data_IF_702023878315
#
_entry.id   IF_702023878315
#
_cell.length_a   1.000
_cell.length_b   1.000
_cell.length_c   1.000
_cell.angle_alpha   90.00
_cell.angle_beta   90.00
_cell.angle_gamma   90.00
#
_symmetry.space_group_name_H-M   'P 1'
#
loop_
_entity.id
_entity.type
_entity.pdbx_description
1 polymer ?
#
# COMPACT_ATOMS: atom_id res chain seq x y z
N UNK A 1 29.37 31.52 -9.13
CA UNK A 1 28.68 30.97 -8.08
C UNK A 1 27.32 30.43 -8.65
N UNK A 2 27.95 28.98 -8.77
CA UNK A 2 27.26 28.03 -9.68
C UNK A 2 26.81 26.37 -8.88
N UNK A 3 27.84 26.33 -7.88
CA UNK A 3 28.46 25.19 -7.45
C UNK A 3 28.08 24.56 -6.28
N UNK A 4 27.16 25.56 -5.16
CA UNK A 4 26.51 25.68 -4.20
C UNK A 4 24.77 24.56 -4.30
N UNK A 5 24.56 24.96 -6.03
CA UNK A 5 22.96 24.43 -5.89
C UNK A 5 22.77 23.28 -6.34
N UNK A 6 24.24 22.07 -6.78
CA UNK A 6 24.33 21.24 -7.16
C UNK A 6 24.74 20.44 -5.87
N UNK A 7 24.31 20.41 -4.63
CA UNK A 7 24.39 19.81 -3.44
C UNK A 7 23.53 19.55 -2.47
N UNK A 8 22.35 20.20 -2.31
CA UNK A 8 20.92 20.24 -1.87
C UNK A 8 20.34 19.39 -2.57
N UNK A 9 20.82 18.92 -4.15
CA UNK A 9 19.32 17.60 -4.47
C UNK A 9 20.60 16.61 -4.53
N UNK A 10 21.34 16.04 -3.72
CA UNK A 10 22.33 15.02 -3.37
C UNK A 10 22.16 14.66 -2.12
N UNK A 11 20.65 14.77 -2.12
CA UNK A 11 20.00 14.57 -0.94
C UNK A 11 18.30 14.22 -1.00
N UNK A 12 18.04 14.34 -2.21
CA UNK A 12 16.82 14.21 -2.65
C UNK A 12 16.26 12.56 -2.14
N UNK A 13 15.55 12.37 -1.48
CA UNK A 13 15.55 11.29 -0.62
C UNK A 13 14.77 10.30 -1.37
N UNK A 14 15.33 8.75 -1.23
CA UNK A 14 14.45 7.71 -1.09
C UNK A 14 13.93 7.35 -2.54
N UNK A 15 14.46 6.47 -3.54
CA UNK A 15 13.34 5.76 -4.36
C UNK A 15 12.02 5.75 -3.32
N UNK A 16 10.87 6.16 -3.65
CA UNK A 16 9.46 6.12 -3.13
C UNK A 16 9.17 4.35 -4.22
N UNK A 17 9.82 3.17 -4.12
CA UNK A 17 9.11 2.16 -4.34
C UNK A 17 7.35 3.08 -4.40
N UNK A 18 6.85 2.81 -5.83
CA UNK A 18 5.36 2.95 -5.93
C UNK A 18 5.16 1.14 -5.85
N UNK A 19 5.18 0.83 -4.50
CA UNK A 19 4.41 -0.69 -4.12
C UNK A 19 2.43 -0.20 -4.36
N UNK A 20 2.11 -1.03 -5.00
CA UNK A 20 0.75 -1.38 -5.28
C UNK A 20 0.42 -1.29 -3.63
N UNK A 21 -0.47 -0.32 -3.27
CA UNK A 21 -1.02 -0.21 -2.25
C UNK A 21 -2.73 -1.60 -1.81
N UNK A 22 -2.28 -2.52 -0.80
CA UNK A 22 -2.65 -3.59 -0.87
C UNK A 22 -4.56 -3.07 -0.26
N UNK A 23 -5.47 -3.27 -1.07
CA UNK A 23 -6.51 -2.71 -0.37
C UNK A 23 -7.43 -4.22 0.83
N UNK A 24 -6.87 -4.63 1.08
CA UNK A 24 -7.46 -6.03 2.29
C UNK A 24 -6.52 -5.53 3.49
N UNK A 25 -5.38 -4.92 3.51
CA UNK A 25 -4.32 -4.42 4.61
C UNK A 25 -4.00 -3.37 4.68
N UNK A 26 -4.57 -2.15 4.16
CA UNK A 26 -3.95 -1.21 3.93
C UNK A 26 -4.77 -0.27 5.20
N UNK A 27 -3.76 0.81 6.15
CA UNK A 27 -4.65 1.64 6.32
C UNK A 27 -5.30 2.50 6.27
N UNK A 28 -6.14 3.32 6.74
CA UNK A 28 -6.91 4.39 6.32
C UNK A 28 -5.95 5.61 5.75
N UNK A 29 -4.65 6.01 6.11
CA UNK A 29 -3.81 6.45 5.54
C UNK A 29 -3.09 6.31 4.29
N UNK A 30 -2.86 4.94 4.20
CA UNK A 30 -2.03 4.25 3.17
C UNK A 30 -3.07 4.24 1.80
N UNK A 31 -4.74 4.31 1.96
CA UNK A 31 -5.70 4.20 1.02
C UNK A 31 -5.81 5.38 1.01
N UNK A 32 -5.59 6.98 2.09
CA UNK A 32 -5.65 7.91 1.70
C UNK A 32 -4.72 8.72 0.76
N UNK A 33 -3.81 7.79 0.72
CA UNK A 33 -2.21 8.21 -0.34
C UNK A 33 -2.63 7.74 -1.78
N UNK A 34 -3.57 7.30 -2.39
CA UNK A 34 -4.38 6.73 -3.87
C UNK A 34 -5.27 7.88 -4.13
N UNK A 35 -5.15 8.27 -5.55
CA UNK A 35 -5.45 9.23 -6.21
C UNK A 35 -7.25 8.81 -6.52
N UNK A 36 -7.50 10.18 -5.82
CA UNK A 36 -9.14 9.93 -5.58
C UNK A 36 -9.71 9.39 -4.95
N UNK A 37 -9.29 8.82 -3.50
CA UNK A 37 -9.49 8.59 -2.39
C UNK A 37 -9.19 9.22 -1.78
N UNK A 38 -10.37 9.93 -1.16
CA UNK A 38 -10.03 10.52 0.29
C UNK A 38 -10.50 10.12 1.61
N UNK A 39 -10.98 10.47 2.70
CA UNK A 39 -11.27 10.13 3.59
C UNK A 39 -12.53 9.37 3.96
N UNK A 40 -13.47 9.99 3.15
CA UNK A 40 -14.72 9.40 2.73
C UNK A 40 -14.65 7.88 2.15
N UNK A 41 -14.05 7.95 0.93
CA UNK A 41 -13.80 6.43 0.12
C UNK A 41 -12.96 5.28 1.02
N UNK A 42 -11.88 6.22 1.73
CA UNK A 42 -11.00 5.34 2.22
C UNK A 42 -11.61 4.44 3.40
N UNK A 43 -12.42 5.78 4.30
CA UNK A 43 -13.19 4.56 5.37
C UNK A 43 -14.40 3.75 4.69
N UNK A 44 -14.89 3.92 3.49
CA UNK A 44 -16.06 3.10 3.20
C UNK A 44 -15.18 1.92 2.06
N UNK A 45 -13.96 1.50 1.90
CA UNK A 45 -13.18 0.50 1.70
C UNK A 45 -12.90 0.23 3.24
N UNK A 46 -12.63 0.57 4.09
CA UNK A 46 -12.66 -0.75 5.53
C UNK A 46 -13.73 -1.06 5.73
N UNK A 47 -14.80 -0.14 5.89
CA UNK A 47 -16.19 -0.39 6.17
C UNK A 47 -16.87 -1.73 5.25
N UNK A 48 -16.37 -1.86 4.38
CA UNK A 48 -17.07 -2.87 3.08
C UNK A 48 -16.32 -4.40 3.83
N UNK A 49 -14.76 -3.95 3.75
CA UNK A 49 -14.18 -5.15 4.17
C UNK A 49 -14.21 -5.94 5.76
N UNK A 50 -14.72 -5.12 6.06
CA UNK A 50 -15.13 -5.52 7.56
C UNK A 50 -16.34 -6.23 7.97
N UNK A 51 -17.52 -5.81 6.59
CA UNK A 51 -18.91 -6.15 6.72
C UNK A 51 -18.85 -7.34 5.54
N UNK A 52 -18.29 -7.24 4.50
CA UNK A 52 -18.16 -8.01 3.17
C UNK A 52 -17.22 -9.17 3.19
N UNK A 53 -16.16 -8.92 4.27
CA UNK A 53 -15.09 -9.85 3.86
C UNK A 53 -13.99 -9.04 3.00
N UNK A 54 -12.93 -9.92 3.12
CA UNK A 54 -11.91 -9.28 1.80
C UNK A 54 -11.97 -9.10 0.69
N UNK A 55 -11.38 -8.29 -0.10
CA UNK A 55 -11.55 -8.03 -1.40
C UNK A 55 -10.73 -9.29 -2.04
N UNK A 56 -11.37 -10.02 -3.21
CA UNK A 56 -10.94 -11.20 -4.04
C UNK A 56 -10.18 -10.74 -5.29
N UNK A 57 -10.72 -9.63 -5.68
CA UNK A 57 -10.32 -9.15 -7.19
C UNK A 57 -9.94 -7.43 -7.23
N UNK A 58 -9.36 -6.91 -7.75
CA UNK A 58 -9.20 -5.20 -7.87
C UNK A 58 -10.33 -4.56 -8.02
N UNK A 59 -10.79 -5.07 -8.88
CA UNK A 59 -12.53 -4.87 -9.38
C UNK A 59 -13.30 -4.77 -8.32
N UNK A 60 -13.50 -5.46 -7.37
CA UNK A 60 -14.46 -5.48 -5.96
C UNK A 60 -14.51 -4.23 -5.45
N UNK A 61 -13.29 -3.54 -5.53
CA UNK A 61 -13.70 -2.11 -4.91
C UNK A 61 -14.51 -1.35 -5.73
N UNK A 62 -15.11 -1.91 -6.80
CA UNK A 62 -16.39 -1.25 -7.31
C UNK A 62 -17.22 -1.64 -6.16
N UNK A 63 -17.41 -1.89 -5.78
CA UNK A 63 -18.83 -2.45 -5.05
C UNK A 63 -18.68 -1.39 -4.08
N UNK A 64 -17.59 -0.70 -3.31
CA UNK A 64 -17.47 0.37 -2.33
C UNK A 64 -18.62 1.45 -2.76
N UNK A 65 -19.38 2.14 -1.69
CA UNK A 65 -20.17 2.95 -1.91
C UNK A 65 -19.15 4.51 -2.32
N UNK A 66 -19.99 5.06 -3.57
CA UNK A 66 -18.83 6.37 -3.83
C UNK A 66 -17.10 5.78 -4.61
N UNK A 67 -17.10 4.64 -5.26
CA UNK A 67 -16.03 4.29 -6.09
C UNK A 67 -16.83 3.62 -7.32
N UNK A 68 -17.27 4.45 -8.24
CA UNK A 68 -17.27 4.09 -9.79
C UNK A 68 -16.20 3.53 -10.91
N UNK A 69 -16.66 3.39 -11.78
CA UNK A 69 -15.72 2.74 -12.99
C UNK A 69 -15.20 3.54 -12.99
N UNK A 70 -15.16 5.19 -13.34
CA UNK A 70 -14.26 5.88 -13.56
C UNK A 70 -13.21 6.08 -12.79
N UNK A 71 -13.33 5.96 -11.30
CA UNK A 71 -12.35 5.92 -10.11
C UNK A 71 -11.38 4.59 -10.07
N UNK A 72 -11.98 3.83 -10.47
CA UNK A 72 -11.44 2.05 -10.44
C UNK A 72 -10.19 2.14 -11.03
N UNK A 73 -10.60 2.89 -12.99
CA UNK A 73 -10.32 2.82 -13.97
C UNK A 73 -8.71 3.36 -13.96
N UNK A 74 -8.50 4.51 -12.94
CA UNK A 74 -7.64 5.25 -12.33
C UNK A 74 -7.01 4.91 -11.51
N UNK A 75 -7.23 3.93 -10.64
CA UNK A 75 -6.87 3.63 -9.56
C UNK A 75 -6.31 2.54 -9.74
N UNK A 76 -6.96 1.19 -10.29
CA UNK A 76 -6.16 0.15 -11.09
C UNK A 76 -4.93 -0.71 -10.46
N UNK A 77 -4.10 0.83 -11.03
CA UNK A 77 -2.69 0.43 -11.08
C UNK A 77 -2.10 0.49 -9.86
N UNK A 78 -2.56 1.19 -9.27
CA UNK A 78 -2.01 1.65 -7.43
C UNK A 78 -2.57 0.29 -7.04
N UNK A 79 -3.81 -0.74 -6.73
CA UNK A 79 -3.78 -1.34 -5.80
C UNK A 79 -3.68 -2.47 -6.62
N UNK A 80 -3.38 -3.41 -5.13
CA UNK A 80 -3.37 -4.96 -5.47
C UNK A 80 -4.28 -5.82 -3.77
N UNK A 81 -4.60 -6.55 -4.72
CA UNK A 81 -5.43 -7.87 -3.39
C UNK A 81 -4.30 -8.86 -2.86
N UNK A 82 -3.21 -9.26 -3.93
CA UNK A 82 -2.62 -10.01 -3.24
C UNK A 82 -1.22 -9.89 -3.01
N UNK A 83 -0.59 -10.37 -2.04
CA UNK A 83 0.56 -9.77 -1.37
C UNK A 83 0.60 -8.99 -0.26
N UNK A 84 1.14 -9.10 1.20
CA UNK A 84 1.16 -8.89 2.01
C UNK A 84 1.86 -7.28 1.97
N UNK A 85 0.89 -6.41 2.77
CA UNK A 85 1.72 -5.04 2.45
C UNK A 85 2.49 -5.13 2.88
N UNK A 86 3.71 -4.83 1.99
CA UNK A 86 5.32 -4.82 2.78
C UNK A 86 5.57 -3.51 3.43
N UNK A 87 4.75 -3.81 4.53
CA UNK A 87 5.73 -2.90 5.67
C UNK A 87 6.55 -3.10 5.64
N UNK A 88 8.02 -2.37 5.63
CA UNK A 88 9.36 -2.61 5.59
C UNK A 88 9.71 -2.78 7.52
N UNK A 89 8.99 -2.60 8.52
CA UNK A 89 9.05 -2.67 9.57
C UNK A 89 8.57 -4.56 10.53
N UNK A 90 7.90 -5.15 9.08
CA UNK A 90 7.34 -6.63 9.80
C UNK A 90 7.80 -7.30 9.17
N UNK A 91 8.51 -7.38 7.86
CA UNK A 91 9.55 -8.77 7.21
C UNK A 91 10.49 -8.82 7.68
N UNK A 92 11.17 -8.29 8.19
CA UNK A 92 12.50 -8.38 9.03
C UNK A 92 12.62 -9.62 9.98
N UNK A 93 11.30 -9.21 10.98
CA UNK A 93 10.69 -10.17 12.11
C UNK A 93 10.07 -11.77 11.30
N UNK A 94 9.74 -11.57 10.45
CA UNK A 94 9.31 -12.85 10.09
C UNK A 94 10.59 -14.00 9.30
N UNK A 95 11.46 -13.28 8.57
CA UNK A 95 12.19 -14.46 8.37
C UNK A 95 13.58 -15.00 9.29
N UNK A 96 13.68 -13.79 10.01
CA UNK A 96 14.85 -14.16 11.50
C UNK A 96 14.42 -15.64 12.25
N UNK A 97 12.82 -15.80 12.65
CA UNK A 97 12.51 -16.88 13.20
C UNK A 97 12.43 -18.47 11.85
N UNK A 98 13.12 -18.12 11.02
CA UNK A 98 13.39 -19.48 10.47
C UNK A 98 14.75 -19.84 10.10
N UNK A 99 15.07 -19.82 11.24
CA UNK A 99 16.42 -20.45 11.18
C UNK A 99 16.69 -21.18 11.68
N UNK A 100 16.71 -22.41 11.79
CA UNK A 100 16.91 -23.67 12.52
C UNK A 100 18.32 -23.38 13.78
N UNK A 101 17.77 -23.64 14.57
CA UNK A 101 19.23 -23.33 15.80
C UNK A 101 19.82 -24.75 16.02
N UNK A 102 20.28 -25.44 14.54
CA UNK A 102 21.09 -26.61 14.80
C UNK A 102 22.55 -26.74 14.09
N UNK A 103 23.27 -25.81 13.95
CA UNK A 103 24.50 -25.28 13.35
C UNK A 103 25.59 -24.37 14.54
N UNK A 104 25.30 -24.85 16.05
CA UNK A 104 26.22 -24.98 16.67
C UNK A 104 26.38 -26.37 17.31
N UNK A 105 26.84 -27.40 16.94
CA UNK A 105 27.72 -28.01 18.06
C UNK A 105 28.84 -28.73 17.06
#
# INVERSE_FOLDING_TARGET
>A
MQKIFMILILLFGMASAWAAVNINTASIQQLQSLPYIGAIKAQAIVDYRNTHGSFHSTKDIMRVKGIGKATYEKLQNDISVSGESVNPAVSASKYRRALPATAVR
#
